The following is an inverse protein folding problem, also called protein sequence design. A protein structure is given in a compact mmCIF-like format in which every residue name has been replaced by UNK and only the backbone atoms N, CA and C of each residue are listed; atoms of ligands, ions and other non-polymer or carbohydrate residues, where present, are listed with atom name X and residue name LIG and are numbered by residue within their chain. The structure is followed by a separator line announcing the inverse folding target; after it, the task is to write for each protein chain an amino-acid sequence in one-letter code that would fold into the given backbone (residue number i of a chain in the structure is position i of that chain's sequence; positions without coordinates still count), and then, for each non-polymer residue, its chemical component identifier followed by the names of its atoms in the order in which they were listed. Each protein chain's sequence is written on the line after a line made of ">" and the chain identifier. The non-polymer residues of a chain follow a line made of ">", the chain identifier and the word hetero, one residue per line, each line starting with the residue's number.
data_IF_032430528557
#
_entry.id   IF_032430528557
#
_cell.length_a   1.000
_cell.length_b   1.000
_cell.length_c   1.000
_cell.angle_alpha   90.00
_cell.angle_beta   90.00
_cell.angle_gamma   90.00
#
_symmetry.space_group_name_H-M   'P 1'
#
loop_
_entity.id
_entity.type
_entity.pdbx_description
1 polymer ?
#
# COMPACT_ATOMS: atom_id res chain seq x y z
N UNK A 1 -3.25 7.09 11.05
CA UNK A 1 -2.87 6.86 12.09
C UNK A 1 -1.96 7.91 12.44
N UNK A 2 -2.73 9.04 13.96
CA UNK A 2 -1.96 9.87 13.87
C UNK A 2 -1.36 9.82 15.50
N UNK A 3 -0.70 10.59 16.00
CA UNK A 3 -0.46 10.56 17.36
C UNK A 3 -0.83 12.03 17.94
N UNK A 4 -1.43 11.89 19.18
CA UNK A 4 -2.54 13.32 19.66
C UNK A 4 -1.90 14.09 20.89
N UNK A 5 -1.37 15.05 21.06
CA UNK A 5 -1.20 15.74 23.18
C UNK A 5 -2.84 15.59 23.57
N UNK A 6 -4.14 15.65 22.76
CA UNK A 6 -5.18 16.15 22.70
C UNK A 6 -5.35 15.20 24.14
N UNK A 7 -6.20 15.33 25.40
CA UNK A 7 -7.01 14.71 26.25
C UNK A 7 -8.22 13.70 25.00
N UNK A 8 -7.82 12.17 25.72
CA UNK A 8 -8.84 11.01 24.80
C UNK A 8 -10.83 11.26 24.83
N UNK A 9 -11.28 12.04 25.96
CA UNK A 9 -12.04 12.59 25.84
C UNK A 9 -12.38 14.02 25.25
N UNK A 10 -11.74 15.13 24.80
CA UNK A 10 -11.66 16.11 23.88
C UNK A 10 -11.57 15.17 22.18
N UNK A 11 -11.09 14.52 22.41
CA UNK A 11 -10.84 13.71 20.93
C UNK A 11 -11.70 13.07 20.85
N UNK A 12 -12.74 12.39 21.85
CA UNK A 12 -14.08 11.81 21.62
C UNK A 12 -15.37 12.65 21.11
N UNK A 13 -15.26 13.75 22.00
CA UNK A 13 -16.66 14.88 21.24
C UNK A 13 -15.97 15.67 20.24
N UNK A 14 -14.62 15.53 19.62
CA UNK A 14 -14.15 15.76 18.23
C UNK A 14 -14.90 15.71 17.45
N UNK A 15 -14.38 13.98 17.72
CA UNK A 15 -14.78 13.54 16.58
C UNK A 15 -16.69 12.98 16.08
N UNK A 16 -17.61 12.90 17.86
CA UNK A 16 -18.75 13.01 17.49
C UNK A 16 -19.13 14.30 16.78
N UNK A 17 -19.03 15.14 17.62
CA UNK A 17 -19.03 16.58 16.81
C UNK A 17 -19.20 16.66 15.32
N UNK A 18 -18.23 16.35 15.24
CA UNK A 18 -18.44 16.37 13.59
C UNK A 18 -18.69 15.08 12.41
N UNK A 19 -19.40 14.04 13.47
CA UNK A 19 -19.78 12.99 12.64
C UNK A 19 -21.58 12.95 13.15
N UNK A 20 -21.86 13.97 13.99
CA UNK A 20 -23.03 14.28 14.40
C UNK A 20 -24.23 13.91 13.58
N UNK A 21 -24.63 13.94 12.50
CA UNK A 21 -25.62 14.29 10.89
C UNK A 21 -25.60 12.84 10.42
N UNK A 22 -24.89 11.92 10.95
CA UNK A 22 -24.45 10.16 10.67
C UNK A 22 -25.52 9.53 11.43
N UNK A 23 -26.54 9.28 10.86
CA UNK A 23 -28.10 8.54 11.92
C UNK A 23 -27.58 7.04 12.56
N UNK A 24 -26.54 6.48 12.42
CA UNK A 24 -25.77 5.88 12.87
C UNK A 24 -24.50 6.26 13.76
N UNK A 25 -24.48 6.89 14.08
CA UNK A 25 -23.48 7.44 14.97
C UNK A 25 -22.95 6.84 16.28
N UNK A 26 -22.16 5.83 16.67
CA UNK A 26 -22.01 4.89 17.94
C UNK A 26 -21.06 5.25 18.31
N UNK A 27 -20.71 5.46 19.47
CA UNK A 27 -19.30 5.72 20.34
C UNK A 27 -19.52 4.45 21.55
N UNK A 28 -18.90 3.13 21.62
CA UNK A 28 -18.50 2.63 22.46
C UNK A 28 -17.02 2.45 23.29
N UNK A 29 -17.00 2.85 24.73
CA UNK A 29 -16.14 3.18 25.71
C UNK A 29 -15.54 1.56 25.54
N UNK A 30 -14.36 1.95 25.85
CA UNK A 30 -13.33 0.25 25.28
C UNK A 30 -12.42 0.24 26.97
N UNK A 31 -11.68 -0.45 27.52
CA UNK A 31 -10.84 -0.34 28.26
C UNK A 31 -10.23 0.57 28.19
N UNK A 32 -9.37 1.20 27.17
CA UNK A 32 -8.17 1.76 26.65
C UNK A 32 -8.03 3.01 26.10
N UNK A 33 -9.48 3.56 25.83
CA UNK A 33 -10.26 4.41 25.28
C UNK A 33 -11.44 4.56 24.36
N UNK A 34 -11.69 4.47 22.98
CA UNK A 34 -13.10 4.93 22.67
C UNK A 34 -13.00 4.23 20.84
N UNK A 35 -14.45 3.42 20.53
CA UNK A 35 -14.58 3.17 19.34
C UNK A 35 -15.74 3.78 18.75
N UNK A 36 -15.26 4.26 17.63
CA UNK A 36 -16.52 5.42 17.18
C UNK A 36 -16.42 4.85 15.72
N UNK A 37 -18.03 4.84 15.44
CA UNK A 37 -18.19 4.27 14.07
C UNK A 37 -19.62 5.54 13.48
N UNK A 38 -19.50 5.57 11.78
CA UNK A 38 -20.52 6.27 11.86
C UNK A 38 -20.45 6.04 10.37
N UNK A 39 -21.79 6.44 9.75
CA UNK A 39 -21.95 6.18 8.28
C UNK A 39 -22.71 7.76 7.89
N UNK A 40 -21.52 8.40 6.85
CA UNK A 40 -22.61 9.53 6.16
C UNK A 40 -21.81 9.36 5.02
N UNK A 41 -22.72 10.23 3.72
CA UNK A 41 -22.38 10.38 2.59
C UNK A 41 -22.07 9.26 1.86
N UNK A 42 -22.70 7.78 2.50
CA UNK A 42 -22.50 6.58 1.79
C UNK A 42 -20.62 5.58 2.06
N UNK A 43 -20.05 6.67 3.42
CA UNK A 43 -18.70 6.35 3.96
C UNK A 43 -18.93 6.14 5.02
N UNK A 44 -18.15 5.01 5.25
CA UNK A 44 -18.43 4.34 6.34
C UNK A 44 -17.08 4.74 7.68
N UNK A 45 -16.99 5.28 8.75
CA UNK A 45 -16.01 5.60 9.48
C UNK A 45 -15.45 4.70 10.68
N UNK A 46 -14.26 4.16 10.70
CA UNK A 46 -14.08 3.54 11.82
C UNK A 46 -13.05 4.32 12.38
N UNK A 47 -13.17 4.61 13.93
CA UNK A 47 -12.64 5.83 14.59
C UNK A 47 -12.16 4.92 15.79
N UNK A 48 -10.94 4.43 16.05
CA UNK A 48 -10.23 4.06 16.81
C UNK A 48 -9.19 4.94 18.20
N UNK A 49 -9.28 5.29 19.33
CA UNK A 49 -8.86 6.24 20.13
C UNK A 49 -8.11 5.51 21.37
N UNK A 50 -6.92 5.30 21.29
CA UNK A 50 -6.04 4.94 22.46
C UNK A 50 -5.68 5.31 23.06
N UNK A 51 -5.27 5.14 24.46
CA UNK A 51 -4.39 6.11 25.45
C UNK A 51 -2.84 5.13 25.91
N UNK A 52 -2.87 3.71 25.35
CA UNK A 52 -2.04 3.33 25.61
C UNK A 52 -1.35 1.98 24.04
N UNK A 53 -2.03 2.26 23.54
CA UNK A 53 -1.23 1.82 22.00
C UNK A 53 0.31 2.35 21.74
N UNK A 54 0.33 3.82 22.45
CA UNK A 54 2.08 4.14 22.10
C UNK A 54 3.07 4.01 23.22
N UNK A 55 2.41 2.85 24.57
CA UNK A 55 3.71 2.49 25.03
C UNK A 55 4.04 0.86 25.11
N UNK A 56 5.56 0.88 24.86
CA UNK A 56 6.50 1.87 25.50
C UNK A 56 7.30 2.26 24.45
N UNK A 57 6.63 3.39 23.62
CA UNK A 57 7.27 3.77 22.82
C UNK A 57 7.79 5.49 23.25
N UNK A 58 8.20 6.28 22.20
CA UNK A 58 8.70 7.69 22.15
C UNK A 58 7.14 8.12 22.38
N UNK A 59 6.46 8.20 22.50
CA UNK A 59 5.20 8.44 22.18
C UNK A 59 4.29 8.32 23.63
N UNK A 60 5.21 7.32 24.64
CA UNK A 60 3.97 7.15 25.70
C UNK A 60 3.63 8.26 26.33
N UNK A 61 2.72 8.25 26.68
CA UNK A 61 1.05 9.21 27.52
C UNK A 61 0.56 9.98 26.63
N UNK A 62 0.54 9.64 25.33
CA UNK A 62 0.18 10.34 23.84
C UNK A 62 -1.20 9.45 23.78
N UNK A 63 -2.67 9.62 22.74
CA UNK A 63 -3.57 9.72 22.52
C UNK A 63 -2.95 8.80 21.13
N UNK A 64 -3.13 7.54 20.80
CA UNK A 64 -3.46 7.51 19.07
C UNK A 64 -4.71 7.05 18.85
N UNK A 65 -4.66 7.73 17.27
CA UNK A 65 -5.76 8.00 16.68
C UNK A 65 -5.87 7.23 15.35
N UNK A 66 -6.58 6.06 15.56
CA UNK A 66 -6.21 5.21 14.26
C UNK A 66 -8.18 5.64 13.73
N UNK A 67 -8.07 5.57 12.10
CA UNK A 67 -8.90 6.44 11.15
C UNK A 67 -9.02 5.57 9.99
N UNK A 68 -10.17 4.88 9.75
CA UNK A 68 -10.59 4.00 8.83
C UNK A 68 -11.60 4.51 8.10
N UNK A 69 -11.61 4.80 6.97
CA UNK A 69 -12.87 4.76 5.61
C UNK A 69 -12.65 3.84 5.04
N UNK A 70 -14.13 3.22 4.95
CA UNK A 70 -14.91 2.88 3.58
C UNK A 70 -15.79 2.59 3.15
N UNK A 71 -16.22 1.82 2.04
CA UNK A 71 -17.31 2.71 1.09
C UNK A 71 -17.41 4.43 0.64
N UNK A 72 -16.13 4.31 0.50
CA UNK A 72 -15.87 5.60 -0.78
C UNK A 72 -15.78 5.55 -2.11
N UNK A 73 -16.71 5.54 -2.73
CA UNK A 73 -17.42 5.24 -3.82
C UNK A 73 -16.03 6.53 -4.99
N UNK A 74 -15.16 5.76 -5.60
CA UNK A 74 -14.18 6.25 -6.29
C UNK A 74 -13.16 6.85 -5.34
N UNK A 75 -12.69 6.07 -4.21
CA UNK A 75 -11.45 5.78 -3.70
C UNK A 75 -10.59 4.26 -3.57
N UNK A 76 -11.29 3.54 -4.81
CA UNK A 76 -10.50 3.72 -5.77
C UNK A 76 -10.29 4.52 -6.77
N UNK A 77 -9.19 5.11 -6.32
CA UNK A 77 -8.93 6.44 -6.71
C UNK A 77 -8.54 6.24 -7.89
N UNK A 78 -8.22 7.20 -8.92
CA UNK A 78 -7.86 6.45 -10.25
C UNK A 78 -6.02 7.04 -10.27
N UNK A 79 -5.68 6.08 -10.41
CA UNK A 79 -4.36 5.80 -10.27
C UNK A 79 -3.22 6.73 -9.72
N UNK A 80 -3.29 7.93 -8.88
CA UNK A 80 -2.71 9.04 -8.76
C UNK A 80 -1.84 9.11 -9.65
N UNK A 81 -1.55 9.72 -10.70
CA UNK A 81 -0.83 9.57 -11.92
C UNK A 81 0.28 9.96 -11.78
N UNK A 82 1.39 9.15 -11.11
CA UNK A 82 2.39 8.76 -10.39
C UNK A 82 3.33 10.21 -10.83
N UNK A 83 3.39 10.95 -9.79
CA UNK A 83 3.79 12.73 -9.60
C UNK A 83 5.42 12.58 -9.63
N UNK A 84 5.64 12.98 -10.87
CA UNK A 84 7.05 13.21 -11.49
C UNK A 84 7.52 12.85 -13.03
N UNK A 85 8.74 12.63 -12.92
CA UNK A 85 9.44 12.28 -14.45
C UNK A 85 9.74 11.00 -14.48
N UNK A 86 9.35 9.92 -15.10
CA UNK A 86 9.44 8.20 -15.04
C UNK A 86 10.81 8.33 -15.05
N UNK A 87 11.55 7.34 -14.21
CA UNK A 87 13.04 6.86 -15.05
C UNK A 87 12.79 5.85 -15.74
N UNK A 88 13.77 6.07 -16.34
CA UNK A 88 14.28 5.27 -17.37
C UNK A 88 14.44 3.73 -16.91
N UNK A 89 14.18 2.83 -17.66
CA UNK A 89 14.27 1.33 -17.28
C UNK A 89 15.81 1.10 -17.80
N UNK A 90 16.53 0.47 -17.11
CA UNK A 90 18.20 0.36 -16.56
C UNK A 90 18.97 -1.02 -17.59
N UNK A 91 18.59 -0.68 -18.65
CA UNK A 91 18.98 -2.01 -19.39
C UNK A 91 20.73 -2.19 -19.52
N UNK A 92 21.10 -1.63 -19.29
CA UNK A 92 22.72 -1.78 -19.06
C UNK A 92 23.17 -2.77 -17.43
N UNK A 93 22.17 -2.08 -16.72
CA UNK A 93 22.24 -3.21 -15.38
C UNK A 93 21.53 -4.47 -15.07
N UNK A 94 20.49 -4.40 -15.78
CA UNK A 94 19.67 -5.79 -15.85
C UNK A 94 19.42 -6.41 -17.49
N UNK A 95 20.87 -7.03 -17.68
CA UNK A 95 20.62 -7.86 -18.94
C UNK A 95 20.09 -8.71 -18.86
N UNK A 96 19.35 -8.66 -19.73
CA UNK A 96 18.72 -9.70 -20.61
C UNK A 96 16.97 -9.97 -19.21
N UNK A 97 16.74 -8.81 -18.70
CA UNK A 97 15.54 -8.56 -17.76
C UNK A 97 14.65 -7.61 -18.85
N UNK A 98 13.59 -8.49 -19.25
CA UNK A 98 12.24 -7.87 -20.10
C UNK A 98 12.07 -6.38 -19.14
N UNK A 99 11.61 -5.09 -19.91
CA UNK A 99 11.10 -3.78 -19.46
C UNK A 99 9.48 -4.04 -19.13
N UNK A 100 9.30 -3.98 -18.13
CA UNK A 100 8.15 -3.61 -17.06
C UNK A 100 7.89 -2.10 -17.73
N UNK A 101 6.88 -2.39 -18.66
CA UNK A 101 6.15 -1.15 -18.98
C UNK A 101 5.49 -0.54 -17.79
N UNK A 102 5.46 0.74 -17.36
CA UNK A 102 4.88 1.67 -16.10
C UNK A 102 5.61 2.78 -16.13
N UNK A 103 5.43 3.37 -14.71
CA UNK A 103 6.11 4.98 -14.61
C UNK A 103 6.97 4.20 -13.43
N UNK A 104 8.27 4.65 -13.77
CA UNK A 104 9.14 4.49 -12.74
C UNK A 104 9.37 5.70 -11.58
N UNK A 105 9.09 5.26 -10.61
CA UNK A 105 8.98 6.56 -9.58
C UNK A 105 10.20 6.64 -8.69
N UNK A 106 10.71 5.44 -8.41
CA UNK A 106 12.09 5.13 -8.08
C UNK A 106 12.68 4.43 -8.16
N UNK A 107 14.42 4.36 -8.31
CA UNK A 107 15.51 2.97 -7.88
C UNK A 107 16.37 3.06 -7.45
N UNK A 108 16.60 2.32 -5.72
CA UNK A 108 17.22 2.59 -4.87
C UNK A 108 18.32 1.35 -5.13
N UNK A 109 19.40 1.48 -5.05
CA UNK A 109 20.73 0.68 -4.99
C UNK A 109 21.21 0.71 -4.47
N UNK A 110 21.45 -0.44 -3.28
CA UNK A 110 22.20 -1.30 -2.38
C UNK A 110 22.60 -2.69 -2.50
N UNK A 111 24.25 -2.24 -2.08
CA UNK A 111 24.83 -3.16 -2.46
C UNK A 111 24.68 -4.43 -3.84
N UNK A 112 24.11 -5.40 -3.75
CA UNK A 112 24.00 -5.62 -5.28
C UNK A 112 22.31 -6.06 -5.85
N UNK A 113 21.60 -5.16 -5.10
CA UNK A 113 20.02 -5.20 -4.64
C UNK A 113 19.85 -3.88 -5.91
N UNK A 114 18.86 -3.99 -6.53
CA UNK A 114 18.20 -2.42 -7.05
C UNK A 114 16.38 -2.81 -7.03
N UNK A 115 16.33 -1.91 -5.89
CA UNK A 115 15.16 -1.57 -5.74
C UNK A 115 13.97 -0.66 -6.68
N UNK A 116 13.27 -1.13 -7.09
CA UNK A 116 12.21 -0.56 -7.92
C UNK A 116 10.58 -0.19 -7.03
N UNK A 117 10.31 1.18 -7.45
CA UNK A 117 8.71 1.50 -7.08
C UNK A 117 8.52 2.09 -8.19
N UNK A 118 7.16 1.05 -8.95
CA UNK A 118 6.50 1.57 -9.95
C UNK A 118 5.17 1.26 -9.89
N UNK A 119 4.39 2.30 -10.89
CA UNK A 119 2.90 2.24 -11.19
C UNK A 119 2.20 1.65 -12.82
N UNK A 120 1.74 0.62 -12.51
CA UNK A 120 1.59 -0.14 -13.84
C UNK A 120 -0.19 0.37 -14.58
N UNK A 121 -0.71 0.35 -15.76
CA UNK A 121 -1.32 0.79 -16.23
C UNK A 121 -2.35 -0.40 -15.59
N UNK A 122 -2.42 -1.43 -15.42
CA UNK A 122 -3.36 -2.38 -14.82
C UNK A 122 -2.63 -3.59 -14.49
N UNK A 123 -3.20 -4.10 -13.77
CA UNK A 123 -3.01 -5.69 -13.55
C UNK A 123 -2.47 -7.23 -15.41
N UNK A 124 -3.46 -6.57 -16.36
CA UNK A 124 -2.95 -7.20 -17.42
C UNK A 124 -1.72 -6.72 -17.73
N UNK A 125 -0.86 -5.99 -17.83
CA UNK A 125 0.46 -5.53 -17.87
C UNK A 125 1.09 -6.38 -16.83
N UNK A 126 0.84 -6.82 -15.70
CA UNK A 126 1.53 -7.65 -15.27
C UNK A 126 1.35 -8.90 -15.46
N UNK A 127 0.45 -9.31 -15.64
CA UNK A 127 -0.04 -10.41 -17.02
C UNK A 127 0.82 -10.73 -17.93
N UNK A 128 0.63 -9.95 -19.04
CA UNK A 128 1.70 -9.44 -20.27
C UNK A 128 3.06 -9.59 -19.80
N UNK A 129 3.78 -9.15 -18.89
CA UNK A 129 5.25 -9.07 -18.38
C UNK A 129 5.43 -10.40 -17.53
N UNK A 130 4.76 -11.39 -17.32
CA UNK A 130 4.93 -12.91 -16.72
C UNK A 130 5.23 -13.97 -18.00
N UNK A 131 4.61 -13.20 -19.21
CA UNK A 131 4.39 -13.83 -20.38
C UNK A 131 5.93 -13.59 -20.53
N UNK A 132 6.11 -12.31 -21.06
CA UNK A 132 8.00 -11.68 -21.55
C UNK A 132 9.02 -12.52 -20.97
N UNK A 133 8.96 -12.61 -19.66
CA UNK A 133 10.01 -13.06 -18.42
C UNK A 133 9.66 -14.46 -18.73
N UNK A 134 8.79 -15.28 -18.91
CA UNK A 134 8.93 -16.49 -19.57
C UNK A 134 9.59 -16.61 -20.92
N UNK A 135 8.93 -16.10 -22.11
CA UNK A 135 9.69 -15.82 -23.23
C UNK A 135 11.11 -15.34 -23.25
N UNK A 136 12.02 -14.70 -22.24
CA UNK A 136 13.59 -14.56 -21.93
C UNK A 136 13.82 -15.46 -21.29
N UNK A 137 13.24 -17.04 -20.83
CA UNK A 137 13.76 -17.90 -20.35
C UNK A 137 14.08 -17.64 -18.30
N UNK A 138 13.38 -16.99 -18.37
CA UNK A 138 13.03 -16.56 -16.45
C UNK A 138 12.49 -17.94 -15.82
N UNK A 139 12.69 -18.61 -14.87
CA UNK A 139 12.09 -19.94 -14.27
C UNK A 139 11.57 -18.97 -13.10
N UNK A 140 10.02 -19.60 -12.44
CA UNK A 140 9.39 -19.14 -11.00
C UNK A 140 9.89 -20.22 -10.39
N UNK A 141 10.26 -19.88 -8.75
CA UNK A 141 9.61 -21.02 -7.71
C UNK A 141 8.68 -21.54 -7.35
N UNK A 142 7.23 -21.07 -8.27
CA UNK A 142 6.02 -21.00 -8.20
C UNK A 142 5.61 -20.84 -9.08
N UNK A 143 4.30 -21.40 -9.58
CA UNK A 143 3.73 -20.76 -10.72
C UNK A 143 2.36 -19.48 -9.99
N UNK A 144 3.41 -18.26 -11.04
CA UNK A 144 2.33 -16.89 -10.09
C UNK A 144 0.67 -16.87 -10.13
N UNK A 145 -0.27 -16.65 -9.32
CA UNK A 145 -1.28 -16.34 -9.46
C UNK A 145 -1.79 -15.31 -9.86
N UNK A 146 -1.79 -15.22 -11.44
CA UNK A 146 -2.42 -14.35 -11.89
C UNK A 146 -3.89 -13.86 -11.69
N UNK A 147 -4.61 -14.64 -11.37
CA UNK A 147 -6.12 -14.43 -11.13
C UNK A 147 -5.98 -13.55 -9.77
N UNK A 148 -5.16 -13.25 -8.95
CA UNK A 148 -5.04 -12.59 -7.68
C UNK A 148 -5.37 -11.04 -7.79
N UNK A 149 -5.93 -10.11 -7.32
CA UNK A 149 -5.73 -9.03 -6.62
C UNK A 149 -4.47 -8.25 -6.54
N UNK A 150 -3.85 -9.41 -5.66
CA UNK A 150 -2.20 -9.05 -5.17
C UNK A 150 -1.43 -10.25 -5.93
N UNK A 151 -0.45 -9.67 -6.54
CA UNK A 151 0.35 -10.71 -7.35
C UNK A 151 1.88 -10.79 -7.09
N UNK A 152 2.52 -12.39 -6.34
CA UNK A 152 3.61 -12.05 -5.93
C UNK A 152 4.45 -13.12 -6.10
N UNK A 153 5.44 -13.04 -7.18
CA UNK A 153 6.42 -14.42 -7.32
C UNK A 153 8.04 -14.03 -7.37
N UNK A 154 9.19 -14.86 -6.97
CA UNK A 154 10.42 -14.77 -7.02
C UNK A 154 10.42 -15.50 -8.88
N UNK A 155 11.71 -14.52 -9.91
CA UNK A 155 11.81 -15.10 -10.84
C UNK A 155 12.80 -15.17 -11.24
N UNK A 156 13.86 -16.26 -11.69
CA UNK A 156 14.67 -16.97 -11.56
C UNK A 156 15.88 -16.51 -13.17
N UNK A 157 17.20 -16.27 -13.68
CA UNK A 157 18.12 -16.43 -14.70
C UNK A 157 19.48 -16.10 -14.27
N UNK A 158 20.17 -16.96 -14.53
CA UNK A 158 21.59 -16.68 -15.18
C UNK A 158 22.36 -16.31 -13.41
N UNK A 159 21.54 -16.70 -12.81
CA UNK A 159 22.67 -16.51 -11.29
C UNK A 159 21.08 -15.62 -10.95
N UNK A 160 20.73 -14.69 -11.55
CA UNK A 160 19.82 -13.29 -11.18
C UNK A 160 18.63 -13.67 -10.79
N UNK A 161 17.94 -12.92 -9.45
CA UNK A 161 17.50 -13.02 -9.09
C UNK A 161 16.01 -12.15 -8.85
N UNK A 162 14.82 -11.98 -9.85
CA UNK A 162 13.92 -10.90 -9.66
C UNK A 162 12.39 -11.51 -8.07
N UNK A 163 12.60 -10.51 -7.19
CA UNK A 163 11.41 -10.62 -6.34
C UNK A 163 10.27 -9.08 -6.63
N UNK A 164 9.11 -9.60 -7.05
CA UNK A 164 8.25 -9.25 -7.51
C UNK A 164 6.43 -9.04 -6.60
N UNK A 165 6.47 -8.17 -6.30
CA UNK A 165 4.89 -8.01 -5.80
C UNK A 165 4.00 -6.62 -6.57
N UNK A 166 2.86 -6.73 -6.84
CA UNK A 166 1.95 -6.08 -7.26
C UNK A 166 0.37 -6.16 -6.39
N UNK A 167 0.08 -4.81 -6.28
CA UNK A 167 -1.04 -4.41 -5.32
C UNK A 167 -2.12 -3.67 -6.33
N UNK A 168 -3.36 -4.39 -6.32
CA UNK A 168 -4.17 -4.05 -8.06
C UNK A 168 -5.35 -3.01 -6.85
N UNK A 169 -5.24 -2.52 -5.86
CA UNK A 169 -5.39 -0.94 -5.44
C UNK A 169 -5.35 0.04 -5.74
N UNK A 170 -3.76 0.28 -6.18
CA UNK A 170 -3.04 1.45 -6.41
C UNK A 170 -2.46 1.54 -8.15
N UNK A 171 -2.48 -0.44 -8.52
CA UNK A 171 -1.43 -0.39 -9.68
C UNK A 171 -0.13 -0.48 -9.13
N UNK A 172 0.04 -0.60 -8.16
CA UNK A 172 1.69 -0.48 -7.20
C UNK A 172 2.59 -1.66 -7.68
N UNK A 173 3.99 -1.77 -8.24
CA UNK A 173 4.90 -2.36 -7.92
C UNK A 173 5.86 -2.29 -7.22
N UNK A 174 6.29 -3.48 -6.10
CA UNK A 174 7.64 -3.09 -6.17
C UNK A 174 8.73 -4.35 -6.79
N UNK A 175 9.39 -4.12 -7.22
CA UNK A 175 10.19 -4.94 -7.87
C UNK A 175 11.92 -4.91 -7.18
N UNK A 176 12.03 -5.86 -6.87
CA UNK A 176 14.06 -6.07 -6.66
C UNK A 176 14.41 -7.18 -7.64
N UNK A 177 16.03 -6.10 -8.45
CA UNK A 177 16.65 -7.14 -9.56
C UNK A 177 17.65 -7.12 -8.24
N UNK A 178 18.36 -8.76 -8.35
CA UNK A 178 19.79 -8.97 -7.10
C UNK A 178 20.22 -9.80 -8.64
N UNK A 179 21.82 -9.42 -8.91
CA UNK A 179 22.82 -10.38 -9.63
C UNK A 179 23.13 -11.28 -8.84
#
# INVERSE_FOLDING_TARGET
>A
MYVSDNDIDTLCDFYEGALKDAKDLNTDETPDGYWITAKMDGVDYTIMLSKDAMNPTKYAGKVSVYLILSGLEGVAGPTEKPKGESLAWPFDEMPGVPELKGHISKILREDDIMHFEMTVESDETIKSYVGELTAAGFTFDSAPDLTSDHIEFLAFKDGSMNNFGYGSDDNFVAFDYQK
#
